data_IF_222473384582
#
_entry.id   IF_222473384582
#
_cell.length_a   1.000
_cell.length_b   1.000
_cell.length_c   1.000
_cell.angle_alpha   90.00
_cell.angle_beta   90.00
_cell.angle_gamma   90.00
#
_symmetry.space_group_name_H-M   'P 1'
#
loop_
_entity.id
_entity.type
_entity.pdbx_description
1 polymer ?
#
# COMPACT_ATOMS: atom_id res chain seq x y z
N UNK A 1 -8.36 -7.38 -22.30
CA UNK A 1 -7.12 -7.53 -21.27
C UNK A 1 -6.47 -6.21 -21.76
N UNK A 2 -5.72 -6.04 -22.22
CA UNK A 2 -4.66 -4.74 -22.62
C UNK A 2 -4.92 -3.53 -22.58
N UNK A 3 -6.18 -3.22 -23.02
CA UNK A 3 -7.39 -2.12 -22.88
C UNK A 3 -7.45 -1.50 -21.42
N UNK A 4 -7.98 -2.49 -20.77
CA UNK A 4 -8.17 -2.74 -19.18
C UNK A 4 -6.93 -2.38 -18.24
N UNK A 5 -5.94 -3.03 -18.80
CA UNK A 5 -4.76 -2.98 -17.60
C UNK A 5 -4.03 -1.90 -18.27
N UNK A 6 -4.07 -1.26 -19.28
CA UNK A 6 -3.31 -0.04 -19.77
C UNK A 6 -3.56 1.34 -18.92
N UNK A 7 -5.29 1.21 -18.33
CA UNK A 7 -5.61 2.06 -17.86
C UNK A 7 -5.36 1.86 -16.19
N UNK A 8 -5.25 1.03 -15.22
CA UNK A 8 -5.48 0.70 -14.26
C UNK A 8 -4.31 1.64 -13.80
N UNK A 9 -2.92 1.66 -13.57
CA UNK A 9 -1.42 1.98 -13.25
C UNK A 9 -1.90 3.92 -13.79
N UNK A 10 -2.30 4.50 -14.93
CA UNK A 10 -2.85 5.96 -14.81
C UNK A 10 -3.87 6.10 -13.98
N UNK A 11 -4.83 5.95 -14.02
CA UNK A 11 -6.05 5.98 -13.22
C UNK A 11 -5.23 6.13 -11.73
N UNK A 12 -4.79 5.42 -11.47
CA UNK A 12 -4.10 5.34 -9.71
C UNK A 12 -3.30 6.32 -9.68
N UNK A 13 -2.58 7.24 -10.34
CA UNK A 13 -1.70 8.17 -10.50
C UNK A 13 -2.86 9.39 -10.76
N UNK A 14 -4.18 9.50 -10.94
CA UNK A 14 -4.72 10.72 -10.60
C UNK A 14 -5.02 10.83 -9.52
N UNK A 15 -5.07 10.25 -8.40
CA UNK A 15 -4.96 10.21 -7.00
C UNK A 15 -3.95 10.10 -5.99
N UNK A 16 -3.91 11.18 -4.99
CA UNK A 16 -2.76 11.28 -4.43
C UNK A 16 -2.45 9.64 -3.25
N UNK A 17 -1.14 9.52 -2.87
CA UNK A 17 -1.37 8.77 -1.95
C UNK A 17 -2.02 6.68 -2.66
N UNK A 18 -2.50 6.91 -3.78
CA UNK A 18 -3.33 5.47 -4.08
C UNK A 18 -1.92 4.64 -5.45
N UNK A 19 -1.79 3.36 -5.25
CA UNK A 19 -0.95 2.65 -6.43
C UNK A 19 -2.09 1.61 -7.07
N UNK A 20 -1.93 1.74 -8.26
CA UNK A 20 -2.78 0.23 -8.46
C UNK A 20 -1.83 -0.08 -9.41
N UNK A 21 -1.31 -1.71 -9.34
CA UNK A 21 -0.39 -2.20 -9.92
C UNK A 21 -1.25 -3.76 -10.68
N UNK A 22 -0.76 -4.30 -11.54
CA UNK A 22 -1.01 -5.83 -12.29
C UNK A 22 0.23 -6.61 -12.02
N UNK A 23 0.35 -7.41 -10.91
CA UNK A 23 1.15 -8.13 -10.53
C UNK A 23 1.09 -9.46 -11.29
N UNK A 24 -0.04 -9.77 -12.19
CA UNK A 24 0.10 -11.32 -12.48
C UNK A 24 -0.79 -11.44 -13.59
N UNK A 25 -0.29 -12.00 -14.45
CA UNK A 25 -1.07 -11.88 -15.92
C UNK A 25 -0.99 -13.90 -16.62
N UNK A 26 -2.22 -13.98 -16.74
CA UNK A 26 -1.72 -15.46 -17.44
C UNK A 26 -2.95 -15.15 -18.92
N UNK A 27 -2.49 -16.26 -19.90
CA UNK A 27 -3.22 -15.91 -20.90
C UNK A 27 -3.60 -17.74 -21.14
N UNK A 28 -4.42 -18.03 -21.83
CA UNK A 28 -5.37 -19.15 -22.05
C UNK A 28 -5.69 -19.31 -23.59
N UNK A 29 -5.11 -20.44 -24.73
CA UNK A 29 -4.00 -20.99 -24.59
C UNK A 29 -2.47 -19.90 -25.21
N UNK A 30 -1.55 -19.90 -24.33
CA UNK A 30 0.11 -18.77 -24.53
C UNK A 30 0.20 -19.64 -25.71
N UNK A 31 -0.56 -19.44 -26.71
CA UNK A 31 0.17 -20.17 -28.18
C UNK A 31 0.33 -19.09 -29.51
N UNK A 32 1.66 -18.76 -29.88
CA UNK A 32 2.08 -17.44 -30.34
C UNK A 32 0.74 -17.27 -31.64
N UNK A 33 0.33 -18.11 -32.28
CA UNK A 33 -0.33 -18.33 -33.56
C UNK A 33 -2.25 -18.69 -33.35
N UNK A 34 -2.63 -18.59 -31.77
CA UNK A 34 -3.99 -18.67 -31.37
C UNK A 34 -4.64 -17.67 -31.14
N UNK A 35 -5.96 -16.81 -31.42
CA UNK A 35 -6.30 -15.96 -30.56
C UNK A 35 -6.58 -16.62 -29.04
N UNK A 36 -5.95 -15.72 -27.86
CA UNK A 36 -6.60 -16.22 -26.80
C UNK A 36 -7.67 -16.70 -26.20
N UNK A 37 -8.07 -17.91 -25.75
CA UNK A 37 -9.38 -17.88 -24.96
C UNK A 37 -9.81 -17.00 -23.77
N UNK A 38 -8.81 -17.17 -22.72
CA UNK A 38 -9.08 -16.38 -21.34
C UNK A 38 -7.78 -15.91 -21.36
N UNK A 39 -8.12 -14.73 -20.35
CA UNK A 39 -6.78 -13.81 -19.79
C UNK A 39 -7.24 -13.83 -18.16
N UNK A 40 -6.68 -13.80 -17.17
CA UNK A 40 -6.57 -14.09 -15.85
C UNK A 40 -5.60 -12.80 -15.57
N UNK A 41 -5.54 -11.84 -14.99
CA UNK A 41 -5.00 -11.05 -14.23
C UNK A 41 -5.32 -10.59 -12.83
N UNK A 42 -4.49 -10.22 -11.85
CA UNK A 42 -4.34 -9.59 -10.37
C UNK A 42 -4.42 -8.52 -10.52
N UNK A 43 -5.25 -7.47 -9.88
CA UNK A 43 -4.96 -5.92 -9.47
C UNK A 43 -5.24 -5.95 -8.09
N UNK A 44 -3.46 -5.30 -8.03
CA UNK A 44 -3.30 -4.81 -6.40
C UNK A 44 -3.66 -2.78 -6.16
N UNK A 45 -4.49 -2.76 -5.99
CA UNK A 45 -5.26 -1.86 -5.34
C UNK A 45 -4.52 -1.56 -4.10
N UNK A 46 -3.70 0.22 -3.74
CA UNK A 46 -3.56 0.39 -2.21
C UNK A 46 -3.87 1.89 -2.26
N UNK A 47 -4.29 2.62 -1.00
CA UNK A 47 -4.67 3.38 -0.99
C UNK A 47 -4.70 3.90 0.76
N UNK A 48 -4.62 5.41 1.01
CA UNK A 48 -4.51 5.55 2.29
C UNK A 48 -6.49 6.14 2.97
N UNK A 49 -6.75 6.11 2.13
CA UNK A 49 -8.60 5.97 2.15
C UNK A 49 -9.36 4.98 1.17
N UNK A 50 -10.02 4.41 2.13
CA UNK A 50 -11.21 3.36 1.49
C UNK A 50 -11.80 3.74 0.24
N UNK A 51 -12.37 5.27 0.34
CA UNK A 51 -12.98 5.59 -0.91
C UNK A 51 -12.35 5.79 -2.03
N UNK A 52 -11.07 6.24 -1.89
CA UNK A 52 -9.96 5.98 -3.26
C UNK A 52 -9.54 4.77 -3.92
N UNK A 53 -9.45 3.60 -2.80
CA UNK A 53 -9.64 2.73 -3.08
C UNK A 53 -11.32 1.81 -3.80
N UNK A 54 -11.87 2.47 -3.37
CA UNK A 54 -13.12 1.24 -3.96
C UNK A 54 -13.84 2.38 -5.32
N UNK A 55 -13.49 3.72 -5.36
CA UNK A 55 -13.33 4.68 -6.46
C UNK A 55 -11.84 4.10 -7.66
N UNK A 56 -11.46 3.54 -7.79
CA UNK A 56 -10.57 3.10 -8.14
C UNK A 56 -11.29 1.09 -8.50
N UNK A 57 -11.70 0.24 -7.64
CA UNK A 57 -12.20 -0.44 -7.98
C UNK A 57 -13.27 -0.64 -8.56
N UNK A 58 -14.32 0.31 -8.31
CA UNK A 58 -15.80 0.53 -9.28
C UNK A 58 -15.32 1.14 -10.67
N UNK A 59 -14.38 1.90 -11.03
CA UNK A 59 -13.74 2.24 -12.20
C UNK A 59 -13.16 1.09 -13.41
N UNK A 60 -13.01 0.30 -12.03
CA UNK A 60 -11.88 -1.03 -12.95
C UNK A 60 -13.10 -1.46 -13.63
N UNK A 61 -14.54 -1.77 -13.18
CA UNK A 61 -15.38 -2.82 -13.00
C UNK A 61 -16.40 -2.14 -14.14
N UNK A 62 -16.27 -0.84 -14.44
CA UNK A 62 -16.94 0.23 -15.62
C UNK A 62 -16.20 -0.17 -16.33
N UNK A 63 -15.26 -0.07 -16.82
CA UNK A 63 -13.68 -0.51 -17.79
C UNK A 63 -14.17 -1.86 -18.07
N UNK A 64 -14.07 -3.03 -17.44
CA UNK A 64 -14.41 -4.43 -17.34
C UNK A 64 -16.06 -4.33 -18.52
N UNK A 65 -17.32 -3.55 -17.76
CA UNK A 65 -18.65 -3.70 -18.09
C UNK A 65 -18.96 -3.31 -19.78
N UNK A 66 -18.04 -2.00 -20.07
CA UNK A 66 -17.48 -1.39 -21.22
C UNK A 66 -16.85 -2.56 -22.21
N UNK A 67 -16.14 -2.79 -21.71
CA UNK A 67 -15.33 -3.97 -22.62
C UNK A 67 -16.16 -4.99 -23.23
N UNK A 68 -17.07 -5.75 -22.06
CA UNK A 68 -17.96 -7.12 -22.44
C UNK A 68 -18.80 -6.29 -23.57
N UNK A 69 -19.35 -5.36 -23.36
CA UNK A 69 -20.15 -4.68 -24.20
C UNK A 69 -20.04 -4.36 -25.99
N UNK A 70 -18.74 -3.79 -25.96
CA UNK A 70 -17.89 -3.51 -27.34
C UNK A 70 -17.61 -4.78 -27.84
N UNK A 71 -17.31 -5.97 -27.07
CA UNK A 71 -16.48 -6.81 -27.80
C UNK A 71 -17.32 -8.19 -27.52
N UNK A 72 -18.54 -8.35 -27.35
CA UNK A 72 -19.19 -9.47 -26.04
C UNK A 72 -18.38 -10.52 -25.74
N UNK A 73 -17.34 -9.90 -24.96
CA UNK A 73 -16.78 -10.77 -23.70
C UNK A 73 -17.50 -10.95 -22.37
N UNK A 74 -17.40 -11.79 -21.76
CA UNK A 74 -17.61 -12.49 -20.47
C UNK A 74 -16.39 -12.14 -19.22
N UNK A 75 -16.73 -11.87 -18.09
CA UNK A 75 -15.67 -11.89 -17.30
C UNK A 75 -16.09 -12.10 -16.09
N UNK A 76 -15.45 -12.09 -14.92
CA UNK A 76 -15.66 -12.77 -13.40
C UNK A 76 -14.62 -11.83 -12.79
N UNK A 77 -14.94 -11.48 -11.74
CA UNK A 77 -13.88 -10.54 -10.63
C UNK A 77 -14.04 -11.61 -9.11
N UNK A 78 -13.29 -12.09 -9.07
CA UNK A 78 -13.25 -12.55 -7.59
C UNK A 78 -12.65 -11.46 -6.62
N UNK A 79 -12.72 -11.09 -5.52
CA UNK A 79 -12.19 -10.65 -4.24
C UNK A 79 -11.30 -11.80 -3.32
N UNK A 80 -9.85 -11.06 -3.72
CA UNK A 80 -9.04 -12.15 -3.54
C UNK A 80 -8.50 -12.07 -1.96
N UNK A 81 -8.43 -10.29 -1.59
CA UNK A 81 -8.33 -10.26 -0.38
C UNK A 81 -8.66 -8.30 -0.42
N UNK A 82 -9.19 -8.30 1.31
CA UNK A 82 -9.25 -6.49 1.26
C UNK A 82 -9.10 -6.44 3.03
N UNK A 83 -8.30 -5.30 2.65
CA UNK A 83 -7.90 -4.52 3.92
C UNK A 83 -8.12 -3.29 4.09
N UNK A 84 -8.84 -2.63 5.08
CA UNK A 84 -9.16 -1.43 5.56
C UNK A 84 -7.83 -0.61 5.84
N UNK A 85 -7.72 0.46 5.13
CA UNK A 85 -7.00 1.52 5.64
C UNK A 85 -7.25 1.87 6.91
N UNK A 86 -6.35 1.93 7.94
CA UNK A 86 -5.89 1.91 9.33
C UNK A 86 -5.23 3.23 9.47
N UNK A 87 -5.67 4.58 10.09
CA UNK A 87 -5.17 5.68 10.72
C UNK A 87 -4.55 5.15 11.98
N UNK A 88 -3.27 5.65 12.23
CA UNK A 88 -2.12 5.54 13.30
C UNK A 88 -2.80 6.45 13.86
N UNK A 89 -2.55 6.22 15.65
CA UNK A 89 -3.29 6.92 16.28
C UNK A 89 -1.89 8.21 16.64
N UNK A 90 -2.98 9.26 16.48
CA UNK A 90 -2.52 10.75 16.71
C UNK A 90 -1.40 11.15 18.36
N UNK A 91 -2.37 10.42 19.37
CA UNK A 91 -1.28 10.47 20.84
C UNK A 91 0.37 10.19 20.60
N UNK A 92 0.29 8.92 20.32
CA UNK A 92 1.76 8.02 19.38
C UNK A 92 2.11 8.55 18.94
N UNK A 93 1.81 9.04 18.11
CA UNK A 93 2.53 9.68 17.07
C UNK A 93 2.78 11.05 17.56
N UNK A 94 2.41 11.81 18.22
CA UNK A 94 3.12 12.97 18.85
C UNK A 94 3.98 12.45 19.57
N UNK A 95 3.94 11.65 20.39
CA UNK A 95 5.33 11.04 21.42
C UNK A 95 6.57 11.05 21.00
N UNK A 96 6.24 10.32 19.43
CA UNK A 96 7.47 10.43 18.28
C UNK A 96 7.83 11.40 17.79
N UNK A 97 7.24 12.10 17.70
CA UNK A 97 7.29 13.72 17.58
C UNK A 97 8.55 14.59 18.27
N UNK A 98 7.96 14.24 19.56
CA UNK A 98 8.51 15.09 20.82
C UNK A 98 10.15 14.62 20.99
N UNK A 99 10.11 13.43 20.86
CA UNK A 99 11.13 13.22 21.18
C UNK A 99 12.05 12.81 20.07
N UNK A 100 11.75 13.25 18.88
CA UNK A 100 12.23 13.64 17.77
C UNK A 100 13.68 15.20 18.14
N UNK A 101 12.04 16.23 18.38
CA UNK A 101 12.75 17.73 18.59
C UNK A 101 13.06 17.72 19.32
N UNK A 102 12.75 17.29 21.10
CA UNK A 102 14.30 17.15 21.89
C UNK A 102 15.26 16.55 21.42
N UNK A 103 15.47 15.78 21.14
CA UNK A 103 16.69 14.94 20.37
C UNK A 103 17.27 15.34 19.41
N UNK A 104 16.85 16.45 18.92
CA UNK A 104 17.18 17.25 17.73
C UNK A 104 17.38 16.45 16.24
N UNK A 105 16.37 15.50 16.16
CA UNK A 105 16.58 14.56 14.68
C UNK A 105 15.17 14.80 14.02
N UNK A 106 15.61 14.80 12.69
CA UNK A 106 14.56 15.21 11.54
C UNK A 106 14.09 14.57 11.24
N UNK A 107 12.20 14.65 11.16
CA UNK A 107 11.25 13.49 11.16
C UNK A 107 10.36 13.66 10.03
N UNK A 108 9.98 13.20 9.50
CA UNK A 108 8.63 13.58 8.53
C UNK A 108 7.34 12.81 8.58
N UNK A 109 6.11 13.12 8.44
CA UNK A 109 5.05 12.09 7.92
C UNK A 109 5.13 11.08 7.03
N UNK A 110 4.81 9.73 6.73
CA UNK A 110 4.77 9.37 5.67
C UNK A 110 3.41 8.35 5.94
N UNK A 111 2.66 8.50 4.86
CA UNK A 111 2.01 6.79 4.53
C UNK A 111 2.63 5.79 4.20
N UNK A 112 2.55 4.38 4.76
CA UNK A 112 2.71 3.50 4.72
C UNK A 112 1.65 3.09 3.40
N UNK A 113 2.23 2.67 1.66
CA UNK A 113 1.57 1.73 1.21
C UNK A 113 1.98 0.74 1.45
N UNK A 114 2.15 -0.33 1.91
CA UNK A 114 2.81 -2.08 2.56
C UNK A 114 1.94 -2.56 3.70
N UNK A 115 0.71 -3.39 3.73
CA UNK A 115 0.22 -3.99 4.73
C UNK A 115 1.27 -4.34 5.76
N UNK A 116 1.13 -3.93 7.13
CA UNK A 116 2.06 -4.18 8.16
C UNK A 116 0.87 -4.58 9.42
N UNK A 117 1.49 -5.55 10.37
CA UNK A 117 0.45 -6.10 11.78
C UNK A 117 0.07 -4.53 12.21
N UNK A 118 0.82 -3.86 12.22
CA UNK A 118 0.23 -2.49 12.97
C UNK A 118 -1.09 -1.94 12.44
N UNK A 119 -1.22 -2.59 11.16
CA UNK A 119 -3.00 -2.28 10.06
C UNK A 119 -3.77 -3.25 11.30
N UNK A 120 -3.49 -4.15 11.57
CA UNK A 120 -4.19 -5.28 11.98
C UNK A 120 -4.29 -4.82 13.90
N UNK A 121 -3.63 -4.35 14.22
CA UNK A 121 -3.57 -3.52 15.56
C UNK A 121 -4.53 -2.44 16.12
N UNK A 122 -3.86 -1.51 14.89
CA UNK A 122 -4.42 -0.15 14.69
C UNK A 122 -6.19 -0.05 14.92
N UNK A 123 -6.92 -1.21 14.05
CA UNK A 123 -8.05 -1.49 13.86
C UNK A 123 -8.80 -1.82 14.46
N UNK A 124 -8.25 -2.16 16.38
CA UNK A 124 -8.58 -2.68 17.55
C UNK A 124 -7.85 -1.47 18.65
N UNK A 125 -6.78 -1.24 18.62
CA UNK A 125 -6.31 -0.73 20.14
C UNK A 125 -5.35 0.50 19.09
N UNK A 126 -4.86 1.63 19.91
CA UNK A 126 -3.99 2.74 19.48
C UNK A 126 -2.78 2.05 19.14
N UNK A 127 -2.65 2.48 17.70
CA UNK A 127 -1.22 1.85 17.17
C UNK A 127 -0.58 2.81 16.25
N UNK A 128 0.76 2.92 15.93
CA UNK A 128 1.41 3.82 15.07
C UNK A 128 2.51 3.12 14.84
N UNK A 129 3.56 3.47 14.11
CA UNK A 129 4.39 3.34 13.43
C UNK A 129 5.50 4.17 13.28
N UNK A 130 6.70 3.79 13.22
CA UNK A 130 8.20 4.31 13.47
C UNK A 130 9.07 3.74 12.01
N UNK A 131 9.11 4.29 11.25
CA UNK A 131 10.08 4.35 10.11
C UNK A 131 11.07 4.31 10.14
N UNK A 132 12.11 3.54 9.66
CA UNK A 132 13.97 4.11 9.53
C UNK A 132 13.92 4.13 8.32
N UNK A 133 14.93 4.87 8.10
CA UNK A 133 15.67 5.40 6.74
C UNK A 133 15.99 3.98 5.95
N UNK A 134 16.15 3.62 4.78
CA UNK A 134 16.45 2.72 4.06
C UNK A 134 17.36 2.85 2.99
N UNK A 135 18.29 2.13 3.24
CA UNK A 135 19.68 2.74 1.55
C UNK A 135 18.85 2.52 0.72
N UNK A 136 19.55 3.22 -0.32
CA UNK A 136 18.49 3.66 -1.92
C UNK A 136 16.96 2.74 -1.75
N UNK A 137 16.41 3.64 -0.72
CA UNK A 137 14.97 3.27 -0.79
C UNK A 137 14.16 2.11 -1.23
N UNK A 138 15.02 0.82 -0.61
CA UNK A 138 14.35 -0.20 -1.27
C UNK A 138 14.13 -0.98 -0.46
N UNK A 139 12.88 -2.07 -0.88
CA UNK A 139 12.09 -3.05 -0.03
C UNK A 139 12.55 -4.06 0.00
N UNK A 140 11.79 -5.47 0.41
CA UNK A 140 12.05 -7.08 0.04
C UNK A 140 12.88 -7.35 -1.19
N UNK A 141 14.30 -6.83 -1.19
CA UNK A 141 15.32 -7.33 -1.70
C UNK A 141 16.60 -7.00 -0.98
N UNK A 142 17.67 -8.30 -1.18
CA UNK A 142 18.64 -8.19 -0.63
C UNK A 142 19.44 -7.34 -0.30
N UNK A 143 19.52 -6.31 -0.72
CA UNK A 143 20.01 -4.87 -1.36
C UNK A 143 19.68 -3.67 0.34
N UNK A 144 18.36 -4.23 0.77
CA UNK A 144 17.49 -3.76 1.74
C UNK A 144 18.53 -3.68 2.69
N UNK A 145 18.67 -2.12 3.54
CA UNK A 145 19.78 -2.31 4.31
C UNK A 145 19.00 -0.64 5.18
N UNK A 146 19.25 -0.63 6.87
CA UNK A 146 19.26 0.27 7.49
C UNK A 146 20.75 0.62 8.38
N UNK A 147 21.34 2.04 8.25
CA UNK A 147 22.20 2.11 8.86
C UNK A 147 22.38 1.95 10.67
N UNK A 148 23.34 1.74 11.06
CA UNK A 148 23.27 1.19 12.42
C UNK A 148 22.95 2.59 13.35
N UNK A 149 23.41 3.68 12.80
CA UNK A 149 22.66 4.98 13.48
C UNK A 149 21.33 5.39 13.37
N UNK A 150 20.47 5.42 12.04
CA UNK A 150 19.52 5.65 12.20
C UNK A 150 18.45 4.24 12.85
N UNK A 151 18.79 3.06 13.11
CA UNK A 151 18.28 2.20 14.03
C UNK A 151 18.39 2.56 15.02
N UNK A 152 19.14 3.02 16.00
CA UNK A 152 20.04 3.56 17.28
C UNK A 152 18.82 4.92 17.44
N UNK A 153 18.38 5.81 16.30
CA UNK A 153 18.15 6.94 16.74
C UNK A 153 15.92 6.29 17.21
N UNK A 154 15.72 5.46 15.81
CA UNK A 154 14.78 4.55 16.28
C UNK A 154 14.25 4.42 17.51
N UNK A 155 15.22 3.59 17.79
CA UNK A 155 15.18 2.58 19.40
C UNK A 155 14.80 4.11 20.49
N UNK A 156 15.89 4.82 20.41
CA UNK A 156 15.67 5.89 21.32
C UNK A 156 14.52 7.03 21.48
N UNK A 157 13.92 7.01 20.34
CA UNK A 157 12.58 7.44 20.38
C UNK A 157 11.55 6.49 20.13
N UNK A 158 11.82 5.69 20.41
CA UNK A 158 10.43 4.48 20.44
C UNK A 158 10.70 4.58 22.10
N UNK A 159 12.15 4.07 22.72
CA UNK A 159 12.12 4.33 24.01
C UNK A 159 11.48 5.41 25.35
N UNK A 160 11.64 6.81 24.36
CA UNK A 160 11.36 8.02 25.10
C UNK A 160 10.01 7.87 24.84
N UNK A 161 8.91 7.42 24.34
CA UNK A 161 7.41 7.53 23.25
C UNK A 161 7.43 6.18 24.58
N UNK A 162 7.79 5.07 25.02
CA UNK A 162 6.83 4.32 26.00
C UNK A 162 7.36 4.82 27.14
N UNK A 163 8.29 5.42 28.01
CA UNK A 163 8.70 6.29 28.85
C UNK A 163 7.34 6.97 29.48
N UNK A 164 7.24 7.61 28.32
CA UNK A 164 6.45 9.01 28.46
C UNK A 164 4.81 8.39 28.55
N UNK A 165 4.23 7.34 27.59
CA UNK A 165 3.00 6.65 27.83
C UNK A 165 2.93 6.00 29.22
N UNK A 166 3.65 5.07 29.29
CA UNK A 166 3.65 4.44 30.72
C UNK A 166 4.26 4.95 32.34
N UNK A 167 4.81 5.82 32.36
CA UNK A 167 5.19 6.79 33.72
C UNK A 167 6.35 6.21 34.06
N UNK A 168 6.60 6.53 34.84
CA UNK A 168 7.84 6.08 35.48
C UNK A 168 7.60 5.03 36.25
#
# INVERSE_FOLDING_TARGET
ATKVISKIGDRARLFRNCVATVGYLQVEPNVMNIIPQSVTFVVDIRGVDEETIMTQYYSLLADLDKMSLESGLTYDVENLLYAEPVRMDEEIKCHFETSCIERQYDYMHLPSGAGHDAQIFGAQLPAAMLFVPSAEVRSHCPEEKSEAKDLAKAVLVAYDAVQTMCGP
#
